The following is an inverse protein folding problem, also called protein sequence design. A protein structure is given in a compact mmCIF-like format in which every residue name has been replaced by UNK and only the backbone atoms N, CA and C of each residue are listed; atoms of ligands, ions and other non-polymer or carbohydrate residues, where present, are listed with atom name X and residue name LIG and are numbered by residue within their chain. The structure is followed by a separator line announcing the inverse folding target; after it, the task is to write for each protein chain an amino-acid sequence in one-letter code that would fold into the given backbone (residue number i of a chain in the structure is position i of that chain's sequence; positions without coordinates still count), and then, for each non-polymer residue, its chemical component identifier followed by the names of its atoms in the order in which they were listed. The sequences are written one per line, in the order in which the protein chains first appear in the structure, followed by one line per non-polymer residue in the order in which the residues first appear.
data_IF_574157552800
#
_entry.id   IF_574157552800
#
_cell.length_a   1.000
_cell.length_b   1.000
_cell.length_c   1.000
_cell.angle_alpha   90.00
_cell.angle_beta   90.00
_cell.angle_gamma   90.00
#
_symmetry.space_group_name_H-M   'P 1'
#
loop_
_entity.id
_entity.type
_entity.pdbx_description
1 polymer ?
#
# COMPACT_ATOMS: atom_id res chain seq x y z
N UNK A 1 6.27 -4.82 5.75
CA UNK A 1 6.88 -5.83 6.79
C UNK A 1 7.34 -6.94 6.05
N UNK A 2 8.70 -7.16 6.55
CA UNK A 2 9.46 -8.30 6.09
C UNK A 2 10.60 -7.66 5.28
N UNK A 3 10.53 -6.97 4.54
CA UNK A 3 11.55 -5.80 4.30
C UNK A 3 12.49 -4.17 4.62
N UNK A 4 13.34 -4.38 5.33
CA UNK A 4 13.26 -2.75 5.49
C UNK A 4 13.52 -1.74 4.80
N UNK A 5 13.44 -0.54 5.76
CA UNK A 5 12.47 0.55 5.22
C UNK A 5 14.08 1.16 4.69
N UNK A 6 14.03 1.49 3.25
CA UNK A 6 15.27 2.03 3.00
C UNK A 6 15.33 3.81 3.50
N UNK A 7 16.84 3.66 4.16
CA UNK A 7 16.99 5.23 5.00
C UNK A 7 16.62 5.91 4.24
N UNK A 8 16.68 6.59 2.86
CA UNK A 8 16.43 7.71 2.07
C UNK A 8 14.92 7.84 1.90
N UNK A 9 13.92 6.83 2.09
CA UNK A 9 12.92 6.68 2.28
C UNK A 9 12.25 7.36 3.41
N UNK A 10 13.04 6.53 4.84
CA UNK A 10 12.98 7.42 6.27
C UNK A 10 13.33 8.63 5.91
N UNK A 11 14.42 9.16 5.85
CA UNK A 11 14.62 10.69 5.44
C UNK A 11 13.28 11.84 5.13
N UNK A 12 12.70 11.22 3.95
CA UNK A 12 11.50 11.63 3.63
C UNK A 12 10.58 11.77 4.70
N UNK A 13 10.00 10.61 4.49
CA UNK A 13 8.64 10.54 5.39
C UNK A 13 8.19 10.50 6.72
N UNK A 14 9.63 9.88 7.29
CA UNK A 14 9.69 9.76 8.74
C UNK A 14 9.77 8.55 9.68
N UNK A 15 8.77 7.68 8.56
CA UNK A 15 8.43 5.78 8.74
C UNK A 15 9.69 5.34 9.15
N UNK A 16 10.12 4.43 10.12
CA UNK A 16 11.15 3.84 10.36
C UNK A 16 10.65 1.98 10.76
N UNK A 17 11.62 1.44 10.32
CA UNK A 17 10.84 0.18 10.58
C UNK A 17 10.27 -0.81 12.21
N UNK A 18 10.83 0.62 13.34
CA UNK A 18 10.11 0.26 14.56
C UNK A 18 8.33 0.73 14.32
N UNK A 19 7.89 1.29 14.18
CA UNK A 19 6.99 2.45 13.54
C UNK A 19 5.73 1.39 13.16
N UNK A 20 6.20 0.42 12.12
CA UNK A 20 5.18 -1.00 11.43
C UNK A 20 6.05 -2.51 12.43
N UNK A 21 6.67 -2.05 13.26
CA UNK A 21 7.13 -3.57 13.80
C UNK A 21 5.79 -4.16 14.12
N UNK A 22 5.77 -5.00 14.50
CA UNK A 22 4.29 -5.76 14.85
C UNK A 22 2.54 -5.47 14.15
N UNK A 23 2.87 -4.68 13.02
CA UNK A 23 1.82 -4.38 12.03
C UNK A 23 1.22 -5.58 11.22
N UNK A 24 0.19 -5.23 11.22
CA UNK A 24 -0.72 -6.16 9.85
C UNK A 24 0.23 -5.93 8.29
N UNK A 25 -0.15 -7.44 8.04
CA UNK A 25 0.61 -7.95 6.64
C UNK A 25 0.08 -6.83 5.38
N UNK A 26 0.39 -6.69 4.61
CA UNK A 26 -0.61 -6.24 3.33
C UNK A 26 -1.62 -6.66 3.14
N UNK A 27 -2.32 -7.93 3.07
CA UNK A 27 -3.51 -8.68 2.78
C UNK A 27 -4.46 -8.21 3.76
N UNK A 28 -4.16 -7.57 4.98
CA UNK A 28 -5.07 -7.48 6.16
C UNK A 28 -4.72 -5.77 5.96
N UNK A 29 -3.98 -5.15 5.70
CA UNK A 29 -4.27 -3.27 5.13
C UNK A 29 -5.23 -3.24 3.94
N UNK A 30 -5.12 -4.33 3.03
CA UNK A 30 -5.64 -4.37 2.07
C UNK A 30 -6.97 -4.62 1.95
N UNK A 31 -7.47 -5.66 2.71
CA UNK A 31 -8.83 -5.74 3.47
C UNK A 31 -9.59 -4.63 4.11
N UNK A 32 -9.00 -3.69 4.99
CA UNK A 32 -9.21 -2.70 5.26
C UNK A 32 -9.62 -1.66 4.20
N UNK A 33 -8.33 -1.97 3.72
CA UNK A 33 -8.47 -0.32 2.40
C UNK A 33 -9.96 -0.44 1.50
N UNK A 34 -9.59 -1.36 0.84
CA UNK A 34 -10.95 -1.91 -0.01
C UNK A 34 -12.53 -1.44 0.85
N UNK A 35 -12.22 -1.88 2.51
CA UNK A 35 -13.73 -1.44 3.06
C UNK A 35 -13.56 -0.03 3.35
N UNK A 36 -12.72 0.87 3.36
CA UNK A 36 -12.61 2.39 3.63
C UNK A 36 -13.23 2.39 1.84
N UNK A 37 -12.39 1.94 0.84
CA UNK A 37 -12.81 3.34 -0.30
C UNK A 37 -13.96 3.00 -0.93
N UNK A 38 -14.75 1.54 -0.63
CA UNK A 38 -16.13 1.04 -1.00
C UNK A 38 -16.02 1.85 -2.81
N UNK A 39 -16.95 2.01 -3.46
CA UNK A 39 -17.15 2.41 -4.85
C UNK A 39 -16.29 4.16 -5.12
N UNK A 40 -15.83 4.34 -4.28
CA UNK A 40 -15.54 5.76 -4.33
C UNK A 40 -14.25 5.72 -5.70
N UNK A 41 -14.14 6.96 -6.10
CA UNK A 41 -12.88 7.28 -6.87
C UNK A 41 -11.86 7.52 -6.04
N UNK A 42 -10.59 6.91 -6.39
CA UNK A 42 -9.41 7.52 -6.09
C UNK A 42 -8.96 8.68 -6.74
N UNK A 43 -8.23 10.06 -6.29
CA UNK A 43 -7.92 10.78 -6.65
C UNK A 43 -6.47 10.95 -5.58
N UNK A 44 -5.38 11.52 -6.70
CA UNK A 44 -3.72 11.09 -5.81
C UNK A 44 -3.19 12.13 -6.89
N UNK A 45 -1.99 12.84 -6.17
CA UNK A 45 -0.95 13.22 -7.24
C UNK A 45 0.05 12.72 -7.47
N UNK A 46 0.05 12.67 -8.88
CA UNK A 46 1.24 11.31 -9.22
C UNK A 46 0.73 9.69 -9.34
N UNK A 47 -0.86 9.65 -8.87
CA UNK A 47 -1.05 8.09 -8.56
C UNK A 47 -0.75 7.16 -9.82
N UNK A 48 -0.14 7.07 -10.40
CA UNK A 48 -0.16 6.31 -11.28
C UNK A 48 0.95 5.17 -10.40
N UNK A 49 1.69 5.69 -9.79
CA UNK A 49 3.11 5.19 -8.64
C UNK A 49 2.25 4.12 -7.70
N UNK A 50 1.31 4.82 -6.81
CA UNK A 50 0.17 4.37 -5.72
C UNK A 50 -0.49 3.22 -6.79
N UNK A 51 -0.78 3.39 -7.58
CA UNK A 51 -1.52 2.10 -8.37
C UNK A 51 -0.33 1.00 -8.73
N UNK A 52 0.77 1.12 -9.21
CA UNK A 52 1.74 0.52 -9.83
C UNK A 52 2.24 -0.55 -7.88
N UNK A 53 2.67 0.36 -7.45
CA UNK A 53 2.94 -0.66 -6.28
C UNK A 53 1.34 -1.75 -5.44
N UNK A 54 0.50 -1.19 -5.57
CA UNK A 54 -1.06 -1.87 -5.16
C UNK A 54 -1.41 -2.96 -5.91
N UNK A 55 -1.18 -3.10 -7.27
CA UNK A 55 -1.15 -3.85 -8.38
C UNK A 55 -0.24 -4.94 -7.94
N UNK A 56 1.30 -4.52 -7.33
CA UNK A 56 2.21 -5.65 -7.21
C UNK A 56 1.97 -6.13 -6.51
N UNK A 57 1.61 -5.55 -5.10
CA UNK A 57 1.69 -6.20 -3.77
C UNK A 57 0.25 -7.03 -3.81
N UNK A 58 -0.69 -6.67 -4.70
CA UNK A 58 -2.15 -7.81 -4.40
C UNK A 58 -1.78 -8.89 -5.02
N UNK A 59 -1.07 -8.62 -6.28
CA UNK A 59 -0.22 -9.93 -7.05
C UNK A 59 0.37 -10.80 -6.59
N UNK A 60 1.51 -10.37 -5.44
CA UNK A 60 2.51 -11.00 -4.62
C UNK A 60 2.05 -11.66 -3.60
N UNK A 61 0.46 -11.40 -3.48
CA UNK A 61 -0.57 -11.78 -1.87
C UNK A 61 -1.28 -12.81 -3.04
N UNK A 62 -1.39 -12.91 -3.89
CA UNK A 62 -2.64 -13.50 -5.10
C UNK A 62 -3.85 -13.33 -4.70
N UNK A 63 -3.95 -11.74 -4.67
CA UNK A 63 -5.27 -11.18 -4.19
C UNK A 63 -5.61 -10.77 -5.70
N UNK A 64 -7.13 -10.78 -5.72
CA UNK A 64 -7.86 -9.97 -7.15
C UNK A 64 -7.11 -8.23 -6.81
N UNK A 65 -6.80 -8.40 -8.06
CA UNK A 65 -6.81 -6.48 -8.50
C UNK A 65 -7.37 -6.29 -9.74
N UNK A 66 -8.20 -5.04 -9.47
CA UNK A 66 -9.09 -4.50 -10.16
C UNK A 66 -8.82 -3.07 -10.31
N UNK A 67 -7.96 -2.72 -11.13
CA UNK A 67 -7.50 -1.28 -11.59
C UNK A 67 -8.71 -0.40 -11.31
N UNK A 68 -9.00 0.83 -10.09
CA UNK A 68 -9.65 1.57 -9.61
C UNK A 68 -9.56 2.33 -10.43
N UNK A 69 -11.47 3.46 -10.72
CA UNK A 69 -11.17 4.24 -11.26
C UNK A 69 -10.45 5.69 -10.95
N UNK A 70 -9.48 6.13 -11.98
CA UNK A 70 -8.96 7.06 -11.41
C UNK A 70 -8.37 8.64 -12.67
#
# INVERSE_FOLDING_TARGET
PGEAIPSEASLVHGITDADVDGAGSFPDAWAQFQAFIGDRILVGHSIGFDLAVLERECRRARLPWKKPRA
#
